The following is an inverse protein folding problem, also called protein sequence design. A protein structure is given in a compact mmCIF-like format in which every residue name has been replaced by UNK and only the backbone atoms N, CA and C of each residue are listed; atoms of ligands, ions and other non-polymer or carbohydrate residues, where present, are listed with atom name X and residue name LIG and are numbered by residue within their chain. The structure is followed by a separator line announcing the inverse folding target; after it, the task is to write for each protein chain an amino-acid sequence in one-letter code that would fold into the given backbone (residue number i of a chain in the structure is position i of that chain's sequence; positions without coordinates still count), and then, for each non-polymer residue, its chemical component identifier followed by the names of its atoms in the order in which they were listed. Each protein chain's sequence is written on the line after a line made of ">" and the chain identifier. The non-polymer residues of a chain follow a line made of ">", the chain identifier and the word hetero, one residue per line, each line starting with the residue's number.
data_IF_625752715779
#
_entry.id   IF_625752715779
#
_cell.length_a   1.000
_cell.length_b   1.000
_cell.length_c   1.000
_cell.angle_alpha   90.00
_cell.angle_beta   90.00
_cell.angle_gamma   90.00
#
_symmetry.space_group_name_H-M   'P 1'
#
loop_
_entity.id
_entity.type
_entity.pdbx_description
1 polymer ?
#
# COMPACT_ATOMS: atom_id res chain seq x y z
N UNK A 1 -5.99 -20.65 -11.01
CA UNK A 1 -5.21 -19.34 -11.26
C UNK A 1 -3.89 -20.57 -11.05
N UNK A 2 -2.74 -20.18 -11.64
CA UNK A 2 -1.59 -20.49 -11.55
C UNK A 2 -1.07 -19.26 -10.55
N UNK A 3 0.02 -19.43 -9.55
CA UNK A 3 0.58 -18.28 -8.56
C UNK A 3 1.93 -18.85 -8.77
N UNK A 4 2.70 -17.38 -9.29
CA UNK A 4 4.22 -17.81 -9.12
C UNK A 4 5.22 -17.04 -8.29
N UNK A 5 5.33 -17.40 -7.29
CA UNK A 5 6.77 -16.72 -6.52
C UNK A 5 8.19 -16.65 -7.06
N UNK A 6 8.94 -15.55 -6.90
CA UNK A 6 10.46 -15.48 -6.85
C UNK A 6 10.83 -15.18 -8.47
N UNK A 7 9.07 -14.69 -8.89
CA UNK A 7 9.63 -14.45 -10.38
C UNK A 7 9.22 -12.84 -10.79
N UNK A 8 10.55 -12.31 -10.83
CA UNK A 8 10.43 -10.75 -11.03
C UNK A 8 10.45 -10.81 -12.62
N UNK A 9 9.84 -9.68 -13.38
CA UNK A 9 9.85 -9.25 -14.67
C UNK A 9 11.21 -8.21 -14.84
N UNK A 10 11.75 -8.68 -15.72
CA UNK A 10 12.64 -8.15 -16.30
C UNK A 10 12.34 -7.26 -17.32
N UNK A 11 11.62 -7.14 -18.36
CA UNK A 11 10.82 -6.77 -19.84
C UNK A 11 9.81 -6.87 -19.45
N UNK A 12 8.99 -5.37 -20.63
CA UNK A 12 7.59 -5.97 -20.57
C UNK A 12 7.61 -5.01 -22.29
N UNK A 13 7.10 -5.84 -23.17
CA UNK A 13 6.23 -5.37 -24.79
C UNK A 13 5.12 -5.50 -25.05
N UNK A 14 4.30 -3.74 -24.44
CA UNK A 14 3.06 -3.50 -25.12
C UNK A 14 2.74 -3.76 -26.83
N UNK A 15 1.97 -4.61 -27.51
CA UNK A 15 1.43 -4.75 -28.16
C UNK A 15 -0.18 -4.44 -28.60
N UNK A 16 -0.51 -4.14 -30.03
CA UNK A 16 -1.74 -4.51 -30.22
C UNK A 16 -3.03 -5.61 -30.07
N UNK A 17 -1.97 -6.46 -29.92
CA UNK A 17 -2.19 -7.99 -30.31
C UNK A 17 -1.98 -8.70 -28.73
N UNK A 18 -1.86 -7.98 -28.09
CA UNK A 18 -1.10 -8.98 -26.18
C UNK A 18 0.36 -7.73 -26.19
N UNK A 19 0.42 -8.67 -24.91
CA UNK A 19 1.70 -8.23 -24.19
C UNK A 19 2.62 -9.63 -24.27
N UNK A 20 4.25 -9.12 -24.39
CA UNK A 20 5.27 -10.48 -23.68
C UNK A 20 5.44 -9.59 -22.97
N UNK A 21 6.07 -10.63 -21.56
CA UNK A 21 6.57 -9.98 -20.09
C UNK A 21 7.51 -11.30 -20.71
N UNK A 22 9.04 -10.47 -20.01
CA UNK A 22 10.43 -11.46 -19.61
C UNK A 22 10.82 -11.34 -18.82
N UNK A 23 10.58 -12.45 -18.00
CA UNK A 23 11.47 -12.61 -16.42
C UNK A 23 12.82 -12.66 -16.15
N UNK A 24 13.21 -12.48 -15.04
CA UNK A 24 14.74 -12.17 -15.06
C UNK A 24 15.60 -13.90 -15.33
N UNK A 25 14.67 -14.62 -14.78
CA UNK A 25 15.36 -16.11 -15.60
C UNK A 25 15.23 -16.46 -17.08
N UNK A 26 14.55 -15.53 -17.45
CA UNK A 26 14.35 -15.37 -19.26
C UNK A 26 13.33 -16.28 -19.83
N UNK A 27 12.04 -16.80 -19.06
CA UNK A 27 11.05 -16.95 -19.42
C UNK A 27 9.87 -15.89 -20.41
N UNK A 28 9.63 -16.27 -21.01
CA UNK A 28 8.51 -15.50 -21.95
C UNK A 28 7.13 -15.55 -21.49
N UNK A 29 6.69 -15.03 -20.90
CA UNK A 29 4.80 -15.09 -21.11
C UNK A 29 4.04 -13.84 -21.98
N UNK A 30 2.94 -14.92 -22.99
CA UNK A 30 2.57 -13.98 -23.98
C UNK A 30 0.96 -13.60 -23.01
N UNK A 31 0.65 -13.14 -23.29
CA UNK A 31 -1.02 -12.67 -22.71
C UNK A 31 -1.49 -11.44 -23.14
N UNK A 32 -2.85 -11.57 -23.33
CA UNK A 32 -3.46 -10.65 -23.73
C UNK A 32 -3.81 -9.54 -23.21
N UNK A 33 -3.42 -9.28 -21.77
CA UNK A 33 -3.67 -8.10 -20.96
C UNK A 33 -2.96 -8.78 -20.07
N UNK A 34 -2.49 -7.17 -19.31
CA UNK A 34 -1.41 -6.99 -17.87
C UNK A 34 -2.25 -5.85 -17.15
N UNK A 35 -2.33 -7.11 -15.70
CA UNK A 35 -2.77 -5.51 -14.81
C UNK A 35 -1.70 -6.11 -13.61
N UNK A 36 -1.36 -4.38 -13.64
CA UNK A 36 -0.46 -4.26 -12.73
C UNK A 36 -1.10 -3.96 -11.20
N UNK A 37 -0.85 -4.51 -10.23
CA UNK A 37 -1.25 -4.46 -9.14
C UNK A 37 -0.06 -4.21 -8.05
N UNK A 38 1.84 -3.65 -8.52
CA UNK A 38 2.35 -4.10 -7.78
C UNK A 38 2.73 -2.58 -7.16
N UNK A 39 1.70 -1.99 -6.33
CA UNK A 39 1.77 -0.89 -5.13
C UNK A 39 2.53 0.44 -5.80
N UNK A 40 3.48 0.47 -4.92
CA UNK A 40 3.81 2.14 -4.93
C UNK A 40 5.16 1.88 -5.99
N UNK A 41 5.94 0.72 -6.77
CA UNK A 41 6.60 0.57 -7.77
C UNK A 41 6.15 0.92 -8.94
N UNK A 42 4.33 0.60 -8.95
CA UNK A 42 3.67 0.72 -9.95
C UNK A 42 3.61 1.73 -10.66
N UNK A 43 3.17 2.94 -9.59
CA UNK A 43 3.20 4.62 -10.15
C UNK A 43 4.67 4.50 -10.85
N UNK A 44 6.20 4.28 -10.99
CA UNK A 44 7.09 5.09 -11.26
C UNK A 44 6.97 4.27 -12.86
N UNK A 45 6.61 3.39 -13.08
CA UNK A 45 6.13 2.60 -14.63
C UNK A 45 5.23 3.94 -15.56
N UNK A 46 4.31 4.98 -14.65
CA UNK A 46 3.77 6.42 -15.06
C UNK A 46 4.96 7.33 -15.49
N UNK A 47 4.66 8.00 -16.65
CA UNK A 47 5.75 9.20 -16.79
C UNK A 47 5.40 10.11 -15.47
N UNK A 48 4.05 10.83 -15.62
CA UNK A 48 3.56 11.65 -15.22
C UNK A 48 3.44 11.30 -13.51
N UNK A 49 3.70 12.18 -13.18
CA UNK A 49 3.76 12.50 -11.15
C UNK A 49 2.43 12.51 -10.62
N UNK A 50 1.87 11.04 -10.76
CA UNK A 50 1.06 10.56 -10.29
C UNK A 50 0.30 10.24 -8.61
N UNK A 51 1.64 10.10 -7.94
CA UNK A 51 1.59 10.11 -6.71
C UNK A 51 2.89 10.38 -6.08
N UNK A 52 3.16 11.30 -4.35
CA UNK A 52 3.98 11.14 -3.76
C UNK A 52 4.67 9.68 -3.13
N UNK A 53 5.43 9.10 -3.03
CA UNK A 53 6.44 8.42 -1.94
C UNK A 53 6.07 8.63 -0.49
N UNK A 54 5.80 7.85 0.28
CA UNK A 54 5.86 8.05 1.81
C UNK A 54 6.36 6.81 2.45
N UNK A 55 7.71 7.10 3.66
CA UNK A 55 8.16 6.15 4.20
C UNK A 55 7.36 6.36 5.64
N UNK A 56 6.25 5.11 6.13
CA UNK A 56 5.94 4.98 7.14
C UNK A 56 6.48 3.67 8.07
N UNK A 57 6.05 4.09 9.38
CA UNK A 57 6.61 3.66 10.33
C UNK A 57 5.71 2.56 11.74
N UNK A 58 5.79 1.34 12.15
CA UNK A 58 4.50 1.13 13.17
C UNK A 58 6.04 0.27 13.83
N UNK A 59 4.94 -0.29 14.83
CA UNK A 59 5.73 -1.32 16.05
C UNK A 59 4.48 -1.67 16.87
N UNK A 60 4.52 -3.20 17.12
CA UNK A 60 3.69 -4.26 18.06
C UNK A 60 4.23 -4.21 19.18
N UNK A 61 3.77 -4.22 20.65
CA UNK A 61 3.69 -4.66 21.26
C UNK A 61 3.66 -6.21 22.06
N UNK A 62 4.88 -6.65 22.69
CA UNK A 62 4.52 -8.12 23.45
C UNK A 62 2.99 -8.04 23.73
N UNK A 63 2.46 -9.29 23.56
CA UNK A 63 1.06 -9.56 24.03
C UNK A 63 0.58 -9.13 25.49
N UNK A 64 -0.41 -8.64 25.42
CA UNK A 64 -0.68 -8.12 27.41
C UNK A 64 -2.44 -7.88 27.29
N UNK A 65 -2.79 -8.85 28.32
CA UNK A 65 -4.25 -8.77 28.17
C UNK A 65 -4.97 -7.83 29.12
N UNK A 66 -4.30 -7.02 30.01
CA UNK A 66 -4.11 -5.61 30.83
C UNK A 66 -4.60 -4.32 29.49
N UNK A 67 -4.72 -4.41 28.17
CA UNK A 67 -4.75 -3.61 27.33
C UNK A 67 -6.23 -3.09 27.68
N UNK A 68 -6.27 -1.25 27.87
CA UNK A 68 -7.49 -1.06 28.06
C UNK A 68 -8.39 -1.18 27.67
N UNK A 69 -9.72 -1.32 28.19
CA UNK A 69 -11.10 -1.81 27.63
C UNK A 69 -11.59 -0.74 26.18
N UNK A 70 -11.44 0.32 26.85
CA UNK A 70 -11.74 1.51 25.98
C UNK A 70 -11.36 1.49 24.36
N UNK A 71 -9.86 0.45 24.43
CA UNK A 71 -9.19 0.47 22.92
C UNK A 71 -9.66 -0.99 22.48
N UNK A 72 -9.73 -1.83 22.87
CA UNK A 72 -9.97 -3.06 23.07
C UNK A 72 -10.94 -3.14 21.42
N UNK A 73 -10.43 -3.87 20.49
CA UNK A 73 -11.37 -3.86 18.99
C UNK A 73 -11.96 -2.76 18.50
N UNK A 74 -10.73 -1.51 18.70
CA UNK A 74 -11.46 -0.43 18.43
C UNK A 74 -10.07 -0.10 17.30
N UNK A 75 -10.20 0.67 16.10
CA UNK A 75 -9.23 1.51 15.40
C UNK A 75 -9.01 2.86 16.07
N UNK A 76 -8.57 3.67 16.26
CA UNK A 76 -8.06 5.09 17.18
C UNK A 76 -7.21 5.57 15.89
N UNK A 77 -7.26 6.70 15.51
CA UNK A 77 -6.28 7.57 14.26
C UNK A 77 -6.87 9.24 15.07
N UNK A 78 -5.77 10.00 14.43
CA UNK A 78 -6.01 11.43 14.72
C UNK A 78 -5.67 12.19 13.48
N UNK A 79 -6.05 13.44 13.62
CA UNK A 79 -5.79 14.45 12.70
C UNK A 79 -4.79 15.12 12.51
N UNK A 80 -3.62 14.74 13.22
CA UNK A 80 -2.46 15.07 12.94
C UNK A 80 -1.53 14.76 11.57
N UNK A 81 -0.52 15.61 11.68
CA UNK A 81 0.29 15.58 10.50
C UNK A 81 1.98 15.27 10.73
N UNK A 82 2.49 14.48 10.77
CA UNK A 82 2.00 13.21 10.33
C UNK A 82 0.89 12.40 11.46
N UNK A 83 0.09 11.63 11.11
CA UNK A 83 -1.43 11.14 11.65
C UNK A 83 -0.24 10.20 12.49
N UNK A 84 -1.38 9.66 13.25
CA UNK A 84 -0.87 8.28 14.28
C UNK A 84 -2.31 7.44 14.01
N UNK A 85 -2.26 6.36 14.08
CA UNK A 85 -3.29 5.15 14.77
C UNK A 85 -2.87 4.17 15.62
N UNK A 86 -3.73 3.69 16.13
CA UNK A 86 -3.89 2.79 17.42
C UNK A 86 -4.54 2.01 17.26
N UNK A 87 -3.93 0.41 17.25
CA UNK A 87 -5.53 -0.97 17.05
C UNK A 87 -5.10 -1.77 18.12
N UNK A 88 -5.70 -2.35 18.32
CA UNK A 88 -5.08 -3.73 18.91
C UNK A 88 -5.40 -5.04 17.45
N UNK A 89 -4.55 -6.23 18.27
CA UNK A 89 -4.73 -7.52 17.10
C UNK A 89 -5.72 -8.86 18.44
N UNK A 90 -5.67 -9.93 17.51
CA UNK A 90 -7.01 -10.56 17.69
C UNK A 90 -6.10 -10.94 18.40
N UNK A 91 -4.89 -10.78 19.31
CA UNK A 91 -4.20 -11.65 19.68
C UNK A 91 -3.77 -11.29 21.26
N UNK A 92 -4.51 -10.13 21.27
CA UNK A 92 -4.20 -9.20 22.55
C UNK A 92 -3.04 -7.89 22.11
N UNK A 93 -2.62 -7.54 20.96
CA UNK A 93 -1.42 -7.02 21.06
C UNK A 93 -1.70 -5.59 20.74
N UNK A 94 -1.03 -4.41 21.51
CA UNK A 94 -0.90 -3.05 20.60
C UNK A 94 -0.22 -3.01 19.76
N UNK A 95 -0.93 -2.09 18.52
CA UNK A 95 -0.35 -1.68 17.29
C UNK A 95 -0.37 -0.31 17.56
N UNK A 96 0.54 0.15 16.98
CA UNK A 96 0.92 2.26 16.53
C UNK A 96 2.00 2.06 15.73
N UNK A 97 1.31 2.79 14.77
CA UNK A 97 1.67 3.47 13.59
C UNK A 97 2.07 4.98 13.23
N UNK A 98 2.51 5.47 11.87
CA UNK A 98 2.15 6.66 11.44
C UNK A 98 4.05 7.22 11.39
N UNK A 99 3.76 8.08 11.78
CA UNK A 99 5.34 9.07 11.91
C UNK A 99 6.00 9.53 10.02
N UNK A 100 5.11 9.40 9.85
CA UNK A 100 5.14 9.33 8.23
C UNK A 100 5.80 10.62 7.38
N UNK A 101 7.01 10.37 6.43
CA UNK A 101 7.83 11.47 6.01
C UNK A 101 8.06 11.03 4.48
N UNK A 102 8.80 11.47 4.10
CA UNK A 102 8.52 11.79 2.46
C UNK A 102 9.51 10.99 1.53
N UNK A 103 9.64 10.07 1.11
CA UNK A 103 10.33 8.73 0.91
C UNK A 103 11.49 9.18 0.24
N UNK A 104 12.15 9.06 -0.17
CA UNK A 104 13.70 9.21 -0.82
C UNK A 104 14.08 8.14 -1.28
N UNK A 105 15.18 6.90 0.05
CA UNK A 105 15.64 5.36 -0.34
C UNK A 105 14.97 4.23 0.59
N UNK A 106 14.90 3.27 0.24
CA UNK A 106 14.71 2.11 1.21
C UNK A 106 15.64 1.98 2.19
N UNK A 107 16.51 2.40 2.02
CA UNK A 107 17.98 2.64 2.87
C UNK A 107 17.62 3.58 3.80
N UNK A 108 17.47 4.76 3.50
CA UNK A 108 17.43 5.57 4.16
C UNK A 108 16.10 5.32 5.30
N UNK A 109 15.19 4.65 4.77
CA UNK A 109 13.70 4.58 5.19
C UNK A 109 14.36 3.32 6.50
N UNK A 110 14.84 2.75 6.03
CA UNK A 110 15.41 1.33 7.10
C UNK A 110 16.08 1.94 8.25
N UNK A 111 17.38 2.89 7.61
CA UNK A 111 17.66 3.68 8.66
C UNK A 111 17.61 4.33 10.03
N UNK A 112 16.50 4.66 9.67
CA UNK A 112 15.07 5.64 10.59
C UNK A 112 14.46 4.59 11.17
N UNK A 113 14.36 3.03 11.18
CA UNK A 113 13.67 2.32 11.86
C UNK A 113 13.82 3.15 13.58
N UNK A 114 14.93 2.61 14.57
CA UNK A 114 14.80 2.48 15.30
C UNK A 114 14.87 3.85 15.84
N UNK A 115 15.11 4.91 15.37
CA UNK A 115 14.80 6.21 15.91
C UNK A 115 13.29 6.37 15.85
N UNK A 116 12.50 6.13 14.95
CA UNK A 116 11.32 6.09 14.87
C UNK A 116 10.43 5.24 15.57
N UNK A 117 10.88 4.41 15.90
CA UNK A 117 10.10 3.39 17.20
C UNK A 117 10.06 3.87 17.93
N UNK A 118 11.45 4.41 18.86
CA UNK A 118 11.79 4.98 20.07
C UNK A 118 10.43 5.98 19.98
N UNK A 119 9.76 6.90 18.85
CA UNK A 119 9.27 8.15 18.49
C UNK A 119 7.98 7.82 18.91
N UNK A 120 7.23 6.61 18.54
CA UNK A 120 6.46 5.60 18.72
C UNK A 120 6.10 5.39 20.15
N UNK A 121 7.20 4.33 20.48
CA UNK A 121 7.37 4.31 22.17
C UNK A 121 6.79 5.54 22.66
N UNK A 122 7.40 6.51 22.94
CA UNK A 122 7.34 8.05 23.45
C UNK A 122 5.85 8.72 23.25
N UNK A 123 5.42 8.42 22.04
CA UNK A 123 3.52 8.69 21.69
C UNK A 123 2.61 8.19 22.51
N UNK A 124 2.87 6.40 22.02
CA UNK A 124 2.21 5.34 22.92
C UNK A 124 2.00 6.06 24.77
N UNK A 125 3.39 5.96 25.08
CA UNK A 125 3.24 6.05 26.29
C UNK A 125 2.51 7.72 26.57
N UNK A 126 2.60 8.63 25.90
CA UNK A 126 1.68 9.60 26.20
C UNK A 126 0.58 9.49 26.00
N UNK A 127 -0.09 8.70 25.27
CA UNK A 127 -1.41 8.16 25.02
C UNK A 127 -2.43 7.39 26.38
N UNK A 128 -1.28 6.58 26.70
CA UNK A 128 -1.74 5.92 27.60
C UNK A 128 -0.32 5.63 28.79
N UNK A 129 -0.68 6.41 30.03
CA UNK A 129 0.35 6.72 30.58
C UNK A 129 0.58 5.05 31.13
N UNK A 130 -0.34 4.92 31.87
CA UNK A 130 -0.60 3.93 32.70
C UNK A 130 -0.46 2.53 31.89
N UNK A 131 -0.42 2.28 30.79
CA UNK A 131 -0.18 1.33 30.27
C UNK A 131 1.35 0.48 30.39
N UNK A 132 1.58 -0.53 30.64
CA UNK A 132 3.37 -1.10 30.48
C UNK A 132 3.04 -2.03 29.57
N UNK A 133 4.00 -1.54 28.44
CA UNK A 133 4.23 -2.11 27.19
C UNK A 133 5.71 -2.59 26.92
N UNK A 134 6.08 -3.27 26.22
CA UNK A 134 7.09 -3.94 25.53
C UNK A 134 6.94 -4.02 24.24
N UNK A 135 7.85 -3.11 23.34
CA UNK A 135 8.19 -3.56 22.06
C UNK A 135 8.14 -4.78 21.68
N UNK A 136 7.70 -5.50 20.65
CA UNK A 136 7.86 -6.80 20.25
C UNK A 136 8.47 -6.91 18.91
N UNK A 137 7.67 -6.13 18.26
CA UNK A 137 8.27 -6.36 16.49
C UNK A 137 8.15 -4.51 16.12
N UNK A 138 9.23 -4.34 15.34
CA UNK A 138 9.04 -3.06 14.57
C UNK A 138 9.18 -3.16 12.97
N UNK A 139 9.02 -2.17 12.16
CA UNK A 139 9.11 -2.04 10.82
C UNK A 139 8.86 -0.55 9.72
N UNK A 140 9.28 -0.83 8.94
CA UNK A 140 9.28 0.75 7.79
C UNK A 140 8.51 0.33 6.39
N UNK A 141 7.79 0.58 6.27
CA UNK A 141 6.96 0.29 4.77
C UNK A 141 6.86 1.67 3.98
N UNK A 142 6.82 1.43 2.57
CA UNK A 142 6.31 2.62 1.83
C UNK A 142 5.18 2.23 1.00
N UNK A 143 4.77 3.90 1.27
CA UNK A 143 3.13 3.71 0.11
C UNK A 143 3.07 4.66 -0.84
N UNK A 144 1.99 4.80 -2.11
CA UNK A 144 1.65 5.97 -2.97
C UNK A 144 0.82 6.59 -2.05
N UNK A 145 0.29 8.00 -2.25
CA UNK A 145 -0.16 8.82 -2.03
C UNK A 145 -0.84 10.21 -3.24
N UNK A 146 -2.09 9.42 -3.77
CA UNK A 146 -2.27 10.15 -4.88
C UNK A 146 -2.59 12.25 -4.33
N UNK A 147 -2.91 12.70 -5.04
CA UNK A 147 -3.02 14.22 -5.31
C UNK A 147 -4.42 14.82 -4.29
N UNK A 148 -5.54 13.71 -4.59
CA UNK A 148 -6.74 13.66 -4.26
C UNK A 148 -7.48 12.68 -3.39
N UNK A 149 -6.29 11.60 -2.59
CA UNK A 149 -6.62 10.53 -2.29
C UNK A 149 -7.00 9.46 -2.39
N UNK A 150 -7.37 9.23 -3.92
CA UNK A 150 -8.02 8.45 -4.89
C UNK A 150 -7.40 7.41 -5.33
N UNK A 151 -7.35 5.93 -5.70
CA UNK A 151 -6.08 5.24 -6.08
C UNK A 151 -6.69 5.82 -7.72
N UNK A 152 -5.50 5.04 -8.65
CA UNK A 152 -6.10 4.76 -10.34
C UNK A 152 -6.04 3.19 -10.01
N UNK A 153 -7.06 3.15 -11.00
CA UNK A 153 -7.67 2.08 -12.05
C UNK A 153 -8.30 1.84 -13.19
N UNK A 154 -7.80 1.31 -13.63
CA UNK A 154 -8.73 1.17 -15.04
C UNK A 154 -7.21 1.29 -15.99
N UNK A 155 -7.64 1.20 -17.40
CA UNK A 155 -6.68 1.89 -18.51
C UNK A 155 -5.52 3.22 -18.68
N UNK A 156 -5.12 3.06 -19.13
CA UNK A 156 -4.02 4.57 -19.29
C UNK A 156 -3.20 4.40 -20.88
N UNK A 157 -3.81 5.51 -21.26
CA UNK A 157 -3.46 5.62 -22.87
C UNK A 157 -2.20 5.66 -23.53
N UNK A 158 -1.00 5.50 -22.91
CA UNK A 158 0.41 4.95 -23.41
C UNK A 158 0.47 3.85 -23.31
N UNK A 159 -0.29 2.94 -22.69
CA UNK A 159 -0.06 1.27 -22.35
C UNK A 159 -1.00 1.14 -22.60
N UNK A 160 -1.04 0.05 -24.27
CA UNK A 160 -2.17 -1.05 -24.78
C UNK A 160 -2.00 -2.24 -23.73
N UNK A 161 -3.64 -2.79 -23.55
CA UNK A 161 -3.79 -3.87 -23.02
C UNK A 161 -3.66 -4.25 -22.23
N UNK A 162 -3.39 -2.94 -21.08
CA UNK A 162 -2.77 -2.53 -19.50
C UNK A 162 -3.75 -2.31 -19.18
N UNK A 163 -4.02 -2.71 -17.60
CA UNK A 163 -5.04 -1.91 -16.63
C UNK A 163 -3.83 -2.01 -15.49
N UNK A 164 -4.10 -1.19 -14.54
CA UNK A 164 -3.21 -0.38 -13.30
C UNK A 164 -4.48 -0.40 -11.91
N UNK A 165 -3.77 -0.65 -10.87
CA UNK A 165 -4.73 -0.74 -9.60
C UNK A 165 -3.19 0.10 -8.41
N UNK A 166 -3.60 1.52 -8.52
CA UNK A 166 -2.37 1.81 -7.98
C UNK A 166 -2.64 3.04 -7.12
N UNK A 167 -1.84 3.39 -6.31
CA UNK A 167 -1.87 4.66 -5.39
C UNK A 167 -3.08 4.83 -4.35
N UNK A 168 -3.05 3.48 -3.86
CA UNK A 168 -4.29 3.78 -2.45
C UNK A 168 -3.61 4.23 -1.44
N UNK A 169 -2.52 4.93 -1.20
CA UNK A 169 -2.21 6.07 0.33
C UNK A 169 -2.32 4.62 1.03
N UNK A 170 -2.95 4.99 2.85
CA UNK A 170 -3.52 4.26 3.42
C UNK A 170 -4.44 3.32 3.72
N UNK A 171 -5.44 3.32 2.23
CA UNK A 171 -6.71 2.69 2.32
C UNK A 171 -6.46 1.25 1.13
N UNK A 172 -5.21 0.84 1.54
CA UNK A 172 -5.21 -0.39 0.22
C UNK A 172 -6.30 -1.59 0.13
N UNK A 173 -7.24 -2.19 1.77
CA UNK A 173 -7.62 -3.04 1.70
C UNK A 173 -9.09 -2.78 0.97
N UNK A 174 -9.50 -0.98 1.29
CA UNK A 174 -10.93 -1.14 0.59
C UNK A 174 -10.80 -0.73 -0.83
N UNK A 175 -9.35 0.00 -1.84
CA UNK A 175 -9.24 0.31 -2.75
C UNK A 175 -8.75 -0.94 -3.55
N UNK A 176 -8.12 -2.16 -2.75
CA UNK A 176 -8.04 -3.73 -3.63
C UNK A 176 -9.37 -3.97 -3.80
N UNK A 177 -10.44 -4.18 -3.08
CA UNK A 177 -12.13 -4.65 -2.87
C UNK A 177 -12.39 -3.97 -4.55
N UNK A 178 -12.69 -2.77 -4.14
CA UNK A 178 -13.06 -1.88 -4.98
C UNK A 178 -12.38 -2.13 -6.85
N UNK A 179 -11.36 -2.06 -6.77
CA UNK A 179 -10.21 -2.39 -7.91
C UNK A 179 -10.84 -3.88 -8.48
N UNK A 180 -10.47 -5.14 -7.71
CA UNK A 180 -11.30 -6.24 -8.45
C UNK A 180 -12.81 -6.18 -8.89
N UNK A 181 -13.31 -5.01 -8.21
CA UNK A 181 -14.85 -5.03 -9.25
C UNK A 181 -14.88 -4.21 -10.42
N UNK A 182 -14.36 -2.87 -10.10
CA UNK A 182 -14.02 -2.28 -11.46
C UNK A 182 -12.83 -3.14 -13.04
N UNK A 183 -12.02 -3.60 -12.17
CA UNK A 183 -11.11 -4.63 -13.53
C UNK A 183 -12.21 -5.27 -13.67
N UNK A 184 -13.08 -6.18 -12.85
CA UNK A 184 -13.73 -7.33 -13.37
C UNK A 184 -14.27 -7.33 -14.60
N UNK A 185 -14.96 -5.83 -14.14
CA UNK A 185 -16.14 -5.05 -15.62
C UNK A 185 -15.84 -4.98 -16.47
N UNK A 186 -14.25 -3.96 -16.13
CA UNK A 186 -13.41 -3.60 -17.39
C UNK A 186 -13.15 -4.80 -18.61
N UNK A 187 -12.68 -5.93 -17.78
CA UNK A 187 -12.27 -7.21 -18.52
C UNK A 187 -13.37 -8.06 -19.43
N UNK A 188 -14.29 -7.95 -19.12
CA UNK A 188 -15.96 -8.05 -19.42
C UNK A 188 -16.83 -7.08 -20.69
N UNK A 189 -16.11 -6.25 -20.45
CA UNK A 189 -16.75 -5.10 -21.82
C UNK A 189 -17.67 -4.45 -21.14
N UNK A 190 -17.58 -4.35 -20.18
CA UNK A 190 -19.10 -3.55 -18.80
C UNK A 190 -18.37 -2.62 -18.63
N UNK A 191 -19.35 -1.35 -18.56
CA UNK A 191 -19.56 -0.08 -17.69
C UNK A 191 -19.36 -0.02 -16.50
N UNK A 192 -18.60 0.46 -15.62
CA UNK A 192 -18.57 0.41 -14.26
C UNK A 192 -18.93 1.98 -14.26
N UNK A 193 -19.88 2.06 -13.28
CA UNK A 193 -19.97 3.92 -12.82
C UNK A 193 -18.76 4.20 -12.00
N UNK A 194 -18.20 3.31 -11.09
CA UNK A 194 -17.59 3.82 -10.31
C UNK A 194 -15.91 4.17 -10.76
N UNK A 195 -15.66 3.15 -12.32
CA UNK A 195 -14.36 3.53 -12.72
C UNK A 195 -13.84 5.17 -13.11
N UNK A 196 -15.81 5.97 -13.45
CA UNK A 196 -15.10 7.24 -13.74
C UNK A 196 -14.44 8.35 -12.88
N UNK A 197 -14.27 7.79 -11.82
CA UNK A 197 -13.69 8.37 -10.29
C UNK A 197 -12.06 8.00 -10.47
N UNK A 198 -11.94 7.05 -11.02
CA UNK A 198 -10.63 6.44 -10.90
C UNK A 198 -9.35 6.26 -11.93
N UNK A 199 -10.11 7.20 -13.13
CA UNK A 199 -9.23 6.67 -14.17
C UNK A 199 -7.92 8.08 -14.16
N UNK A 200 -7.21 7.59 -14.91
CA UNK A 200 -6.12 8.57 -15.06
C UNK A 200 -5.98 10.01 -15.20
N UNK A 201 -7.06 10.29 -16.51
CA UNK A 201 -7.14 11.62 -16.51
C UNK A 201 -8.22 12.07 -16.02
N UNK A 202 -8.75 12.05 -14.28
CA UNK A 202 -9.06 13.09 -13.84
C UNK A 202 -8.35 14.02 -13.04
#
# INVERSE_FOLDING_TARGET
>A
MAVYDKTAIKDTTYNSNGIQVITEDHYVISAKKIIYCNGFEGTQLIKEHIANLLATYALVCEQNLEIPKKITNTLVWNTAQPYLYLRTTDDNRLLIGGEDIKFTTGKKRDQLLTYKTSRLEKKLKKILPDYSFKTDYSWAGTFAETKDGLPYIGEHSDFKNTLFVLGFGGNGITFSVLGMDIISDLLKGKKNKLAEYFRFER
#
